data_IF_842353381433
#
_entry.id   IF_842353381433
#
_cell.length_a   1.000
_cell.length_b   1.000
_cell.length_c   1.000
_cell.angle_alpha   90.00
_cell.angle_beta   90.00
_cell.angle_gamma   90.00
#
_symmetry.space_group_name_H-M   'P 1'
#
loop_
_entity.id
_entity.type
_entity.pdbx_description
1 polymer ?
#
# COMPACT_ATOMS: atom_id res chain seq x y z
N UNK A 1 1.81 -15.92 25.16
CA UNK A 1 2.39 -17.38 24.73
C UNK A 1 1.29 -18.37 24.48
N UNK A 2 1.06 -19.53 23.94
CA UNK A 2 0.05 -20.14 24.15
C UNK A 2 0.73 -21.40 25.06
N UNK A 3 -0.14 -22.32 26.10
CA UNK A 3 0.67 -22.61 27.21
C UNK A 3 1.81 -23.81 26.67
N UNK A 4 2.25 -24.26 25.17
CA UNK A 4 2.31 -25.39 24.41
C UNK A 4 3.95 -24.47 24.06
N UNK A 5 3.78 -23.30 24.62
CA UNK A 5 5.19 -22.07 24.11
C UNK A 5 5.46 -22.09 22.65
N UNK A 6 4.51 -22.11 21.82
CA UNK A 6 3.50 -22.19 20.26
C UNK A 6 3.64 -20.50 20.58
N UNK A 7 3.91 -19.82 19.37
CA UNK A 7 4.02 -18.39 18.95
C UNK A 7 2.08 -18.38 18.85
N UNK A 8 1.17 -17.35 19.67
CA UNK A 8 -0.45 -17.30 18.79
C UNK A 8 -0.62 -17.23 17.57
N UNK A 9 -1.32 -17.86 16.86
CA UNK A 9 -2.16 -17.82 15.43
C UNK A 9 -3.02 -16.93 15.54
N UNK A 10 -2.52 -15.72 14.84
CA UNK A 10 -3.19 -15.14 14.43
C UNK A 10 -4.20 -14.88 12.97
N UNK A 11 -5.09 -14.49 12.88
CA UNK A 11 -5.74 -13.97 11.44
C UNK A 11 -6.58 -15.87 11.08
N UNK A 12 -6.79 -15.74 10.16
CA UNK A 12 -7.46 -17.36 9.68
C UNK A 12 -6.35 -17.52 8.82
N UNK A 13 -5.78 -18.36 9.40
CA UNK A 13 -4.36 -19.06 8.25
C UNK A 13 -5.65 -20.19 7.35
N UNK A 14 -4.90 -20.34 6.02
CA UNK A 14 -5.41 -21.14 5.01
C UNK A 14 -4.40 -22.77 5.24
N UNK A 15 -3.74 -22.79 6.20
CA UNK A 15 -2.76 -23.66 6.71
C UNK A 15 -2.09 -24.32 5.50
N UNK A 16 -0.93 -25.06 5.80
CA UNK A 16 0.22 -25.42 4.07
C UNK A 16 -0.64 -25.90 3.21
N UNK A 17 -1.93 -27.31 3.10
CA UNK A 17 -2.21 -27.33 2.39
C UNK A 17 -2.96 -26.25 1.46
N UNK A 18 -3.29 -25.25 2.14
CA UNK A 18 -4.12 -24.31 1.21
C UNK A 18 -2.88 -23.37 0.58
N UNK A 19 -2.34 -22.62 1.17
CA UNK A 19 -1.56 -22.24 0.49
C UNK A 19 -0.59 -22.84 -0.58
N UNK A 20 -0.54 -24.18 -0.62
CA UNK A 20 0.05 -24.84 -2.01
C UNK A 20 -1.09 -24.83 -2.94
N UNK A 21 -2.36 -24.90 -2.60
CA UNK A 21 -3.27 -24.43 -3.72
C UNK A 21 -3.30 -23.12 -3.79
N UNK A 22 -3.23 -22.62 -3.54
CA UNK A 22 -2.82 -20.45 -3.80
C UNK A 22 -1.50 -20.38 -4.52
N UNK A 23 -0.63 -21.12 -4.38
CA UNK A 23 0.51 -20.74 -5.00
C UNK A 23 0.03 -22.12 -6.28
N UNK A 24 -0.03 -22.88 -6.55
CA UNK A 24 -0.51 -23.67 -7.60
C UNK A 24 -1.50 -23.10 -8.82
N UNK A 25 -2.31 -22.26 -8.16
CA UNK A 25 -3.51 -21.79 -8.96
C UNK A 25 -3.55 -20.82 -9.35
N UNK A 26 -2.16 -19.62 -9.00
CA UNK A 26 -1.21 -18.38 -9.48
C UNK A 26 0.07 -19.06 -10.20
N UNK A 27 0.31 -19.84 -10.26
CA UNK A 27 1.71 -20.45 -11.37
C UNK A 27 2.69 -20.03 -10.64
N UNK A 28 2.94 -19.77 -8.60
CA UNK A 28 3.68 -19.54 -8.28
C UNK A 28 4.67 -20.86 -8.22
N UNK A 29 6.29 -20.98 -9.01
CA UNK A 29 7.01 -21.87 -8.99
C UNK A 29 7.79 -22.22 -7.46
N UNK A 30 7.73 -21.14 -6.52
CA UNK A 30 8.31 -21.50 -5.12
C UNK A 30 7.62 -22.29 -4.05
N UNK A 31 8.41 -22.78 -3.51
CA UNK A 31 8.03 -23.90 -1.93
C UNK A 31 7.88 -22.34 -0.95
N UNK A 32 6.95 -22.52 -0.02
CA UNK A 32 6.64 -21.62 1.04
C UNK A 32 7.97 -20.97 1.69
N UNK A 33 8.97 -22.00 1.66
CA UNK A 33 10.25 -21.59 2.38
C UNK A 33 11.44 -20.91 1.56
N UNK A 34 11.06 -20.78 0.13
CA UNK A 34 11.78 -20.42 -0.86
C UNK A 34 11.28 -19.04 -0.62
N UNK A 35 9.68 -18.77 -0.97
CA UNK A 35 9.32 -17.37 -0.44
C UNK A 35 9.25 -16.60 0.84
N UNK A 36 9.95 -17.33 1.83
CA UNK A 36 10.75 -16.62 3.17
C UNK A 36 11.92 -16.62 3.23
N UNK A 37 12.78 -17.46 2.33
CA UNK A 37 14.09 -16.49 1.78
C UNK A 37 14.25 -15.65 0.68
N UNK A 38 13.03 -15.57 -0.10
CA UNK A 38 12.64 -14.42 -1.10
C UNK A 38 12.64 -13.04 -0.11
N UNK A 39 11.82 -12.97 0.76
CA UNK A 39 11.08 -11.81 1.41
C UNK A 39 12.70 -11.47 2.17
N UNK A 40 12.90 -12.27 3.35
CA UNK A 40 14.44 -11.68 3.83
C UNK A 40 15.86 -10.84 3.22
N UNK A 41 15.95 -11.53 2.02
CA UNK A 41 16.21 -10.71 0.66
C UNK A 41 16.25 -9.47 -0.08
N UNK A 42 14.54 -9.52 0.44
CA UNK A 42 14.23 -8.48 -0.41
C UNK A 42 14.06 -7.66 0.66
N UNK A 43 14.05 -7.91 2.33
CA UNK A 43 14.09 -7.11 3.21
C UNK A 43 15.26 -6.35 3.36
N UNK A 44 16.32 -7.34 3.21
CA UNK A 44 17.84 -6.83 3.14
C UNK A 44 18.12 -5.94 2.55
N UNK A 45 17.76 -5.64 1.13
CA UNK A 45 17.83 -4.96 -0.04
C UNK A 45 16.89 -3.23 0.32
N UNK A 46 15.84 -3.70 0.85
CA UNK A 46 15.24 -2.56 1.39
C UNK A 46 15.84 -1.26 2.17
N UNK A 47 16.41 -2.15 3.64
CA UNK A 47 17.68 -1.54 4.27
C UNK A 47 18.67 -1.03 3.71
N UNK A 48 19.33 -1.18 2.56
CA UNK A 48 20.23 -0.85 1.89
C UNK A 48 19.39 0.51 1.35
N UNK A 49 18.45 0.55 0.78
CA UNK A 49 17.91 1.63 0.39
C UNK A 49 17.24 2.81 1.18
N UNK A 50 17.19 2.23 2.39
CA UNK A 50 16.68 3.18 3.93
C UNK A 50 17.92 3.59 4.12
N UNK A 51 19.28 3.04 4.00
CA UNK A 51 20.32 4.21 5.05
C UNK A 51 20.77 4.55 3.66
N UNK A 52 21.13 4.77 1.98
CA UNK A 52 21.54 5.08 1.24
C UNK A 52 20.54 6.38 1.35
N UNK A 53 19.20 6.78 1.21
CA UNK A 53 18.57 7.79 1.55
C UNK A 53 18.51 8.49 2.57
N UNK A 54 18.77 8.19 4.14
CA UNK A 54 19.19 8.53 5.43
C UNK A 54 20.36 9.54 4.94
N UNK A 55 21.36 9.11 4.61
CA UNK A 55 23.00 9.64 3.86
C UNK A 55 22.67 10.60 3.33
N UNK A 56 21.97 10.16 2.47
CA UNK A 56 21.35 11.90 1.38
C UNK A 56 20.61 12.61 2.10
N UNK A 57 20.46 12.82 3.15
CA UNK A 57 19.34 13.39 3.81
C UNK A 57 19.87 14.08 4.98
N UNK A 58 21.19 14.02 5.07
CA UNK A 58 21.78 14.31 6.31
C UNK A 58 22.30 13.22 7.57
N UNK A 59 21.45 12.35 7.91
CA UNK A 59 21.58 11.24 8.90
C UNK A 59 22.12 10.14 8.52
N UNK A 60 23.19 10.14 8.46
CA UNK A 60 23.98 9.02 8.29
C UNK A 60 23.26 7.75 7.82
N UNK A 61 23.85 6.91 8.79
CA UNK A 61 23.15 5.40 8.22
C UNK A 61 21.58 5.60 9.48
N UNK A 62 21.98 6.61 9.73
CA UNK A 62 20.48 6.70 10.77
C UNK A 62 18.86 6.57 9.76
N UNK A 63 18.64 5.54 9.45
CA UNK A 63 17.33 5.20 8.63
C UNK A 63 15.94 5.74 9.46
N UNK A 64 15.79 5.50 10.90
CA UNK A 64 14.99 5.71 11.48
C UNK A 64 15.01 7.01 12.15
N UNK A 65 15.77 7.99 12.34
CA UNK A 65 16.18 9.27 11.99
C UNK A 65 15.61 9.97 10.97
N UNK A 66 15.74 9.52 9.68
CA UNK A 66 15.49 9.77 8.24
C UNK A 66 13.95 10.05 8.62
N UNK A 67 13.21 8.89 9.01
CA UNK A 67 11.80 8.76 8.98
C UNK A 67 11.30 9.40 9.79
N UNK A 68 11.98 9.55 10.78
CA UNK A 68 10.95 10.64 12.08
C UNK A 68 10.99 12.43 11.27
N UNK A 69 12.46 12.47 10.43
CA UNK A 69 12.27 13.93 10.13
C UNK A 69 10.97 13.65 8.86
N UNK A 70 10.81 12.99 8.42
CA UNK A 70 9.61 12.63 7.01
C UNK A 70 8.56 13.03 7.32
N UNK A 71 8.29 11.90 9.16
CA UNK A 71 7.03 12.20 9.28
C UNK A 71 6.45 13.99 10.18
N UNK A 72 7.56 14.73 10.23
CA UNK A 72 6.81 15.85 10.10
C UNK A 72 6.94 16.82 9.43
N UNK A 73 7.26 16.17 8.27
CA UNK A 73 6.71 16.80 6.40
C UNK A 73 5.28 16.75 6.52
N UNK A 74 4.21 16.02 7.56
CA UNK A 74 2.99 16.16 7.41
C UNK A 74 2.18 17.51 6.76
N UNK A 75 0.76 17.06 5.95
CA UNK A 75 0.44 18.29 5.62
C UNK A 75 -0.24 19.18 6.72
N UNK A 76 -0.60 20.28 6.48
CA UNK A 76 -1.33 20.84 8.03
C UNK A 76 -2.68 20.28 8.00
N UNK A 77 -3.15 20.29 9.09
CA UNK A 77 -4.44 19.77 9.53
C UNK A 77 -5.04 19.91 8.29
N UNK A 78 -6.31 19.53 7.50
CA UNK A 78 -7.46 19.95 6.93
C UNK A 78 -6.86 19.19 5.14
N UNK A 79 -5.06 19.26 5.41
CA UNK A 79 -4.55 19.50 4.10
C UNK A 79 -4.61 17.90 3.33
N UNK A 80 -4.70 16.79 4.04
CA UNK A 80 -4.51 15.64 3.58
C UNK A 80 -5.21 14.61 2.60
N UNK A 81 -6.63 15.75 2.84
CA UNK A 81 -7.49 14.97 1.54
C UNK A 81 -7.11 15.64 -0.09
N UNK A 82 -6.71 17.21 -0.13
CA UNK A 82 -6.35 17.81 -1.12
C UNK A 82 -5.02 16.72 -1.60
N UNK A 83 -3.80 17.05 -0.84
CA UNK A 83 -2.27 16.29 -1.01
C UNK A 83 -3.16 14.88 -1.84
N UNK A 84 -3.50 13.89 -1.18
CA UNK A 84 -4.24 12.94 -1.89
C UNK A 84 -4.69 12.46 -3.36
N UNK A 85 -5.69 13.91 -3.19
CA UNK A 85 -6.52 13.75 -5.01
C UNK A 85 -5.38 14.26 -6.04
N UNK A 86 -4.17 15.59 -5.23
CA UNK A 86 -2.92 15.96 -6.26
C UNK A 86 -1.88 14.48 -6.52
N UNK A 87 -1.84 13.93 -5.58
CA UNK A 87 -1.06 12.82 -6.05
C UNK A 87 -1.89 11.76 -7.10
N UNK A 88 -3.14 11.31 -7.09
CA UNK A 88 -3.90 10.52 -7.43
C UNK A 88 -4.24 10.68 -9.16
N UNK A 89 -4.05 12.43 -8.80
CA UNK A 89 -4.15 12.73 -10.07
C UNK A 89 -3.35 12.77 -11.43
N UNK A 90 -1.87 13.23 -10.75
CA UNK A 90 -0.58 13.51 -11.03
C UNK A 90 -0.17 11.69 -11.39
N UNK A 91 -0.52 10.97 -10.75
CA UNK A 91 -0.19 9.46 -10.75
C UNK A 91 -0.93 8.70 -12.25
N UNK A 92 -2.66 9.51 -12.64
CA UNK A 92 -3.30 9.03 -13.47
C UNK A 92 -2.55 9.52 -14.90
N UNK A 93 -2.35 10.87 -14.74
CA UNK A 93 -1.48 11.67 -15.77
C UNK A 93 -0.35 10.58 -16.30
N UNK A 94 0.32 10.91 -15.51
CA UNK A 94 1.72 9.97 -15.72
C UNK A 94 1.22 9.13 -16.57
N UNK A 95 0.89 8.14 -16.32
CA UNK A 95 0.44 6.42 -16.73
C UNK A 95 -0.15 6.42 -17.88
N UNK A 96 -0.68 7.23 -17.80
CA UNK A 96 -1.43 8.07 -19.56
C UNK A 96 -0.67 8.67 -20.47
N UNK A 97 0.45 9.38 -20.02
CA UNK A 97 0.99 10.02 -21.08
C UNK A 97 2.49 8.78 -21.45
N UNK A 98 2.50 8.24 -20.42
CA UNK A 98 3.78 6.64 -20.91
C UNK A 98 3.25 5.36 -21.26
N UNK A 99 1.47 5.73 -21.62
CA UNK A 99 0.91 4.54 -22.03
C UNK A 99 1.14 3.10 -21.80
N UNK A 100 2.06 3.15 -20.66
CA UNK A 100 2.04 1.78 -19.77
C UNK A 100 0.86 0.85 -19.54
N UNK A 101 -0.05 1.36 -19.45
CA UNK A 101 -1.30 1.03 -19.45
C UNK A 101 -2.38 1.14 -19.97
N UNK A 102 -3.35 0.44 -20.64
CA UNK A 102 -4.54 1.13 -21.13
C UNK A 102 -5.84 1.73 -20.12
N UNK A 103 -5.77 2.90 -19.61
CA UNK A 103 -6.65 3.26 -18.79
C UNK A 103 -8.31 3.74 -19.06
N UNK A 104 -9.15 2.96 -18.76
CA UNK A 104 -10.00 2.95 -18.89
C UNK A 104 -10.65 4.71 -18.09
N UNK A 105 -11.83 5.64 -19.23
CA UNK A 105 -11.72 7.52 -18.46
C UNK A 105 -12.90 6.90 -17.46
N UNK A 106 -13.68 5.91 -17.20
CA UNK A 106 -14.77 5.71 -16.02
C UNK A 106 -14.26 5.21 -14.95
N UNK A 107 -13.21 4.60 -15.13
CA UNK A 107 -12.35 3.73 -13.81
C UNK A 107 -11.55 5.01 -13.24
N UNK A 108 -11.30 6.22 -13.52
CA UNK A 108 -10.37 7.38 -13.43
C UNK A 108 -11.45 7.90 -12.74
N UNK A 109 -12.33 8.35 -12.98
CA UNK A 109 -13.86 9.19 -12.66
C UNK A 109 -14.46 8.35 -11.43
N UNK A 110 -14.92 7.40 -10.90
CA UNK A 110 -16.03 6.70 -10.08
C UNK A 110 -15.12 7.16 -8.59
N UNK A 111 -14.15 6.57 -8.65
CA UNK A 111 -13.48 6.76 -6.59
C UNK A 111 -13.72 7.76 -6.08
N UNK A 112 -13.97 7.74 -4.97
CA UNK A 112 -14.20 9.03 -4.15
C UNK A 112 -13.44 8.42 -2.80
N UNK A 113 -13.01 9.54 -2.39
CA UNK A 113 -12.41 9.58 -1.01
C UNK A 113 -13.58 9.67 -0.24
N UNK A 114 -13.53 9.26 1.33
CA UNK A 114 -14.25 9.00 2.20
C UNK A 114 -13.53 9.08 3.68
N UNK A 115 -13.34 9.68 4.68
CA UNK A 115 -13.27 9.94 6.24
C UNK A 115 -13.02 8.37 6.65
N UNK A 116 -12.84 7.53 7.39
CA UNK A 116 -12.56 6.94 8.18
C UNK A 116 -13.37 7.11 9.24
N UNK A 117 -14.51 6.45 10.37
CA UNK A 117 -14.49 6.73 11.78
C UNK A 117 -13.31 6.58 12.31
N UNK A 118 -13.56 7.77 13.73
CA UNK A 118 -12.45 7.55 14.92
C UNK A 118 -12.42 6.20 14.91
N UNK A 119 -13.05 5.29 15.51
CA UNK A 119 -12.55 4.05 15.91
C UNK A 119 -11.82 3.06 15.18
N UNK A 120 -12.07 3.26 13.92
CA UNK A 120 -11.43 2.86 12.78
C UNK A 120 -10.10 3.20 12.77
N UNK A 121 -9.75 4.24 12.47
CA UNK A 121 -8.70 5.16 12.62
C UNK A 121 -7.61 4.78 13.48
N UNK A 122 -8.17 4.03 15.00
CA UNK A 122 -7.36 3.69 16.25
C UNK A 122 -6.05 2.67 15.22
N UNK A 123 -7.21 1.01 14.66
CA UNK A 123 -6.60 0.24 13.81
C UNK A 123 -6.15 0.29 13.03
N UNK A 124 -6.83 1.02 11.99
CA UNK A 124 -6.30 1.62 10.82
C UNK A 124 -5.71 2.78 10.64
N UNK A 125 -4.18 3.88 10.79
CA UNK A 125 -4.23 5.30 11.07
C UNK A 125 -3.87 5.44 9.71
N UNK A 126 -3.63 5.04 8.50
CA UNK A 126 -3.70 4.71 7.43
C UNK A 126 -4.67 4.98 6.01
N UNK A 127 -4.50 5.00 4.94
CA UNK A 127 -5.20 5.31 4.07
C UNK A 127 -5.44 3.84 3.16
N UNK A 128 -6.73 3.76 2.79
CA UNK A 128 -7.35 2.19 2.14
C UNK A 128 -7.87 2.30 0.82
N UNK A 129 -7.76 1.86 0.15
CA UNK A 129 -8.15 1.48 -1.61
C UNK A 129 -9.25 0.72 -1.62
N UNK A 130 -9.65 0.92 -3.00
CA UNK A 130 -10.84 0.43 -3.40
C UNK A 130 -11.84 1.66 -4.04
N UNK A 131 -13.02 1.70 -4.48
CA UNK A 131 -14.27 2.46 -4.92
C UNK A 131 -14.42 3.56 -4.17
N UNK A 132 -14.54 3.60 -3.06
CA UNK A 132 -14.55 4.22 -1.77
C UNK A 132 -13.30 3.91 -1.19
N UNK A 133 -12.40 5.03 -1.14
CA UNK A 133 -10.68 5.11 -0.48
C UNK A 133 -10.95 5.96 0.76
N UNK A 134 -10.73 5.02 1.70
CA UNK A 134 -10.99 5.58 3.28
C UNK A 134 -9.50 6.50 3.36
N UNK A 135 -9.75 7.41 4.15
CA UNK A 135 -8.33 7.97 4.91
C UNK A 135 -8.71 8.08 6.04
N UNK A 136 -7.61 7.79 6.85
CA UNK A 136 -7.66 7.95 8.44
C UNK A 136 -7.16 9.60 8.33
N UNK A 137 -7.99 10.33 9.31
CA UNK A 137 -8.10 11.72 9.27
C UNK A 137 -8.80 12.17 10.68
N UNK A 138 -7.53 12.72 11.54
CA UNK A 138 -7.72 13.58 12.66
C UNK A 138 -8.83 13.97 13.13
N UNK A 139 -9.72 13.80 13.94
CA UNK A 139 -11.03 14.17 14.71
C UNK A 139 -11.20 14.85 16.01
N UNK A 140 -11.66 15.86 16.44
CA UNK A 140 -11.83 16.16 18.16
C UNK A 140 -11.87 15.28 19.35
N UNK A 141 -12.83 13.95 18.68
CA UNK A 141 -13.30 13.07 19.33
C UNK A 141 -11.92 12.42 19.74
N UNK A 142 -10.48 11.67 19.34
CA UNK A 142 -9.34 11.34 19.31
C UNK A 142 -8.33 12.20 19.85
N UNK A 143 -7.64 11.08 21.17
CA UNK A 143 -6.75 11.42 22.10
C UNK A 143 -6.10 12.65 21.20
N UNK A 144 -5.02 13.36 21.95
CA UNK A 144 -4.06 13.86 21.11
C UNK A 144 -2.63 13.17 20.29
N UNK A 145 -2.41 12.07 20.98
CA UNK A 145 -1.75 11.41 20.64
C UNK A 145 -1.70 10.63 19.76
N UNK A 146 -3.23 9.96 19.27
CA UNK A 146 -3.74 9.16 18.05
C UNK A 146 -3.71 10.28 16.76
N UNK A 147 -4.38 11.77 17.02
CA UNK A 147 -4.66 12.94 16.07
C UNK A 147 -3.23 12.91 15.73
N UNK A 148 -1.93 12.99 16.25
CA UNK A 148 -0.55 13.12 15.76
C UNK A 148 -0.30 12.37 15.29
N UNK A 149 -0.32 10.87 15.77
CA UNK A 149 -0.03 9.50 15.33
C UNK A 149 -0.83 9.50 13.62
N UNK A 150 -2.13 10.01 13.31
CA UNK A 150 -2.53 9.98 11.90
C UNK A 150 -2.05 10.76 11.20
N UNK A 151 -1.93 11.92 11.82
CA UNK A 151 -1.38 13.48 10.65
C UNK A 151 0.13 12.52 10.35
N UNK A 152 0.60 11.93 10.95
CA UNK A 152 2.37 12.18 11.12
C UNK A 152 2.04 11.05 10.36
N UNK A 153 1.74 10.05 10.08
CA UNK A 153 1.59 8.44 9.08
C UNK A 153 0.73 8.94 7.91
N UNK A 154 0.21 9.99 7.64
CA UNK A 154 -0.01 10.57 6.65
C UNK A 154 0.26 11.75 5.83
N UNK A 155 1.94 11.19 5.85
CA UNK A 155 2.55 12.68 4.67
C UNK A 155 2.46 12.27 3.24
N UNK A 156 2.91 13.37 2.32
CA UNK A 156 3.06 12.99 0.93
C UNK A 156 3.71 12.20 0.57
N UNK A 157 4.81 12.07 1.38
CA UNK A 157 5.94 10.81 1.14
C UNK A 157 5.53 9.51 1.38
N UNK A 158 5.01 9.40 2.38
CA UNK A 158 4.09 7.78 2.33
C UNK A 158 3.19 7.77 1.53
N UNK A 159 2.10 8.97 1.71
CA UNK A 159 1.00 8.75 0.50
C UNK A 159 1.41 8.83 -0.98
N UNK A 160 2.16 8.62 -1.24
CA UNK A 160 3.03 9.16 -2.99
C UNK A 160 2.73 7.64 -3.20
N UNK A 161 3.67 6.52 -2.61
CA UNK A 161 3.64 5.14 -3.29
C UNK A 161 2.07 4.73 -3.27
N UNK A 162 1.60 4.74 -1.92
CA UNK A 162 0.44 4.41 -1.43
C UNK A 162 -0.83 4.54 -1.95
N UNK A 163 -1.07 5.85 -2.83
CA UNK A 163 -2.38 6.57 -3.86
C UNK A 163 -1.90 5.67 -4.96
N UNK A 164 -1.05 5.25 -5.79
CA UNK A 164 -1.12 4.44 -7.01
C UNK A 164 -0.84 3.20 -6.46
N UNK A 165 -0.37 2.65 -5.45
CA UNK A 165 -1.00 1.35 -4.83
C UNK A 165 -2.58 1.05 -4.59
N UNK A 166 -3.28 2.19 -3.74
CA UNK A 166 -4.72 1.53 -3.71
C UNK A 166 -5.39 2.10 -4.76
N UNK A 167 -5.57 2.84 -5.82
CA UNK A 167 -6.14 3.68 -6.62
C UNK A 167 -5.70 3.24 -8.25
N UNK A 168 -5.14 3.96 -9.02
CA UNK A 168 -4.58 4.05 -10.07
C UNK A 168 -3.44 3.86 -9.88
N UNK A 169 -2.51 2.83 -10.22
CA UNK A 169 -3.18 1.40 -11.53
C UNK A 169 -3.10 0.15 -10.12
N UNK A 170 -3.28 0.55 -9.07
CA UNK A 170 -3.32 -0.15 -7.97
C UNK A 170 -5.00 -1.02 -7.55
N UNK A 171 -5.36 -1.13 -6.79
CA UNK A 171 -6.70 -1.65 -5.95
C UNK A 171 -7.49 -2.00 -6.77
N UNK A 172 -8.06 -0.31 -6.82
CA UNK A 172 -9.46 0.34 -7.62
C UNK A 172 -9.02 0.08 -9.31
N UNK A 173 -8.09 -0.44 -9.62
CA UNK A 173 -8.23 -0.24 -11.00
C UNK A 173 -8.35 -1.55 -11.55
N UNK A 174 -7.74 -2.46 -11.04
CA UNK A 174 -7.90 -4.19 -11.01
C UNK A 174 -8.96 -5.00 -9.99
N UNK A 175 -9.46 -4.44 -9.19
CA UNK A 175 -10.65 -4.57 -9.05
C UNK A 175 -11.95 -4.06 -10.09
N UNK A 176 -11.97 -2.69 -10.66
CA UNK A 176 -12.90 -2.36 -11.83
C UNK A 176 -12.02 -3.19 -12.96
N UNK A 177 -10.87 -3.57 -13.66
CA UNK A 177 -10.71 -4.67 -14.82
C UNK A 177 -10.92 -6.18 -14.44
N UNK A 178 -11.29 -6.21 -13.25
CA UNK A 178 -11.31 -8.05 -12.93
C UNK A 178 -13.00 -7.79 -13.06
N UNK A 179 -13.87 -7.27 -12.67
CA UNK A 179 -14.94 -6.90 -12.75
C UNK A 179 -16.12 -6.81 -14.05
N UNK A 180 -14.77 -6.36 -15.25
CA UNK A 180 -15.49 -6.19 -16.55
C UNK A 180 -14.65 -7.57 -17.35
N UNK A 181 -13.29 -7.61 -17.21
CA UNK A 181 -12.70 -8.44 -18.07
C UNK A 181 -12.19 -9.69 -18.18
N UNK A 182 -11.43 -9.57 -16.53
CA UNK A 182 -10.93 -10.96 -15.68
C UNK A 182 -11.81 -11.65 -14.79
N UNK A 183 -13.13 -11.90 -15.21
CA UNK A 183 -14.49 -12.31 -14.11
C UNK A 183 -13.83 -13.96 -13.71
N UNK A 184 -13.02 -14.53 -14.21
CA UNK A 184 -12.55 -15.69 -13.73
C UNK A 184 -11.82 -15.32 -12.43
N UNK A 185 -11.44 -14.08 -12.02
CA UNK A 185 -10.39 -13.88 -10.80
C UNK A 185 -11.15 -13.51 -10.02
N UNK A 186 -12.49 -13.74 -9.41
CA UNK A 186 -13.74 -13.47 -8.37
C UNK A 186 -13.18 -13.91 -7.22
N UNK A 187 -14.46 -13.66 -6.07
CA UNK A 187 -13.76 -13.48 -4.88
C UNK A 187 -13.49 -15.13 -4.56
N UNK A 188 -14.18 -15.90 -5.21
CA UNK A 188 -13.19 -17.48 -4.93
C UNK A 188 -11.89 -17.60 -5.33
N UNK A 189 -11.32 -16.55 -6.08
CA UNK A 189 -10.03 -16.71 -6.39
C UNK A 189 -8.97 -15.96 -6.92
N UNK A 190 -9.67 -14.78 -5.60
CA UNK A 190 -8.70 -13.49 -5.40
C UNK A 190 -7.42 -14.27 -4.01
N UNK A 191 -6.46 -14.22 -4.70
CA UNK A 191 -5.40 -14.43 -3.67
C UNK A 191 -4.74 -13.13 -3.56
N UNK A 192 -4.34 -13.62 -1.59
CA UNK A 192 -3.01 -12.48 -1.71
C UNK A 192 -2.08 -11.77 -2.99
N UNK A 193 -1.59 -12.99 -3.28
CA UNK A 193 -0.13 -12.63 -4.59
C UNK A 193 -1.12 -12.27 -5.34
N UNK A 194 -2.24 -12.27 -5.72
CA UNK A 194 -2.21 -11.52 -7.18
C UNK A 194 -2.86 -10.38 -6.96
N UNK A 195 -3.78 -9.88 -5.66
CA UNK A 195 -4.07 -8.49 -5.10
C UNK A 195 -3.27 -7.66 -5.00
N UNK A 196 -2.14 -8.07 -3.83
CA UNK A 196 -1.12 -7.43 -3.12
C UNK A 196 0.33 -7.06 -4.14
N UNK A 197 0.66 -8.56 -4.77
CA UNK A 197 1.60 -8.41 -6.23
C UNK A 197 1.16 -7.77 -7.20
N UNK A 198 -0.01 -7.47 -7.29
CA UNK A 198 -0.26 -6.32 -8.62
C UNK A 198 -0.14 -5.01 -8.25
N UNK A 199 -0.48 -4.59 -7.00
CA UNK A 199 -0.29 -3.18 -6.78
C UNK A 199 1.63 -2.93 -6.26
N UNK A 200 1.74 -4.00 -5.38
CA UNK A 200 3.41 -3.82 -5.52
C UNK A 200 4.04 -3.54 -6.85
N UNK A 201 3.79 -4.67 -8.03
CA UNK A 201 4.27 -4.57 -9.24
C UNK A 201 4.42 -2.98 -9.66
N UNK A 202 3.53 -2.47 -9.55
CA UNK A 202 3.32 -1.15 -9.93
C UNK A 202 4.24 -0.09 -9.22
N UNK A 203 4.04 -0.17 -7.63
CA UNK A 203 5.17 0.58 -7.29
C UNK A 203 6.44 0.72 -7.83
N UNK A 204 7.10 -1.25 -7.76
CA UNK A 204 8.68 -0.78 -8.38
C UNK A 204 8.80 -0.76 -10.04
N UNK A 205 7.36 -0.45 -10.57
CA UNK A 205 7.67 0.09 -12.68
C UNK A 205 7.55 1.17 -12.09
N UNK A 206 7.01 2.16 -11.45
CA UNK A 206 6.97 3.62 -11.02
C UNK A 206 8.01 3.92 -10.59
N UNK A 207 8.70 3.27 -9.60
CA UNK A 207 9.70 3.60 -8.92
C UNK A 207 11.20 3.98 -9.86
N UNK A 208 11.19 2.91 -11.20
CA UNK A 208 12.12 2.75 -11.99
C UNK A 208 12.05 3.74 -13.61
N UNK A 209 10.80 4.96 -13.28
CA UNK A 209 10.99 5.97 -14.03
C UNK A 209 11.58 6.88 -13.27
N UNK A 210 12.60 7.73 -14.14
CA UNK A 210 13.34 8.92 -12.98
C UNK A 210 12.35 9.78 -13.22
N UNK A 211 11.66 10.00 -13.67
CA UNK A 211 10.67 11.79 -14.17
C UNK A 211 9.03 11.26 -13.38
N UNK A 212 9.26 10.01 -12.67
CA UNK A 212 7.93 9.80 -11.83
C UNK A 212 7.56 10.43 -10.48
#
# INVERSE_FOLDING_TARGET
MKPDGKPPIFGDPVMAEGLRADLAVEMIPYSPRELIEIGERELAWVEVQFRKVANKMGHGDDWKAALEHTKNLAPPPGGAPAAIFDIAHYSEDFIARQHSITLAPLAREIWRLAMQSPERQLINPFFTGGEVTRLSYPTDSMAFDDRLMSQRGNTPHFNFPTVHHELVPGHHYQAWMRKRFNSHRGPLNDTPFWTEGWALYWEFVLWDFEDF
#
